data_IF_253373331731
#
_entry.id   IF_253373331731
#
_cell.length_a   1.000
_cell.length_b   1.000
_cell.length_c   1.000
_cell.angle_alpha   90.00
_cell.angle_beta   90.00
_cell.angle_gamma   90.00
#
_symmetry.space_group_name_H-M   'P 1'
#
loop_
_entity.id
_entity.type
_entity.pdbx_description
1 polymer ?
#
# COMPACT_ATOMS: atom_id res chain seq x y z
N UNK A 1 11.05 17.08 3.54
CA UNK A 1 10.34 15.70 3.39
C UNK A 1 9.04 15.50 3.45
N UNK A 2 8.41 14.56 2.60
CA UNK A 2 6.75 14.32 2.06
C UNK A 2 6.95 12.50 1.96
N UNK A 3 5.49 12.49 2.42
CA UNK A 3 5.27 11.21 2.13
C UNK A 3 4.95 10.80 0.43
N UNK A 4 5.13 9.42 -0.01
CA UNK A 4 4.79 9.83 -1.60
C UNK A 4 3.18 9.78 -1.60
N UNK A 5 2.10 9.22 -1.21
CA UNK A 5 0.94 9.46 -0.97
C UNK A 5 0.45 11.07 -0.95
N UNK A 6 1.46 11.95 -0.40
CA UNK A 6 1.07 13.52 -0.06
C UNK A 6 1.49 14.33 -1.51
N UNK A 7 2.09 13.45 -2.26
CA UNK A 7 2.45 13.93 -3.94
C UNK A 7 1.72 13.51 -5.07
N UNK A 8 1.09 11.84 -4.68
CA UNK A 8 0.30 11.64 -5.75
C UNK A 8 -1.19 12.32 -5.68
N UNK A 9 -1.65 12.07 -7.08
CA UNK A 9 -3.00 13.11 -7.37
C UNK A 9 -2.97 15.07 -7.33
N UNK A 10 -1.27 15.23 -6.93
CA UNK A 10 -1.13 16.75 -6.54
C UNK A 10 -1.54 17.20 -8.30
N UNK A 11 -2.05 18.69 -8.15
CA UNK A 11 -1.72 19.24 -9.56
C UNK A 11 -0.51 19.51 -9.98
N UNK A 12 -0.18 19.89 -11.07
CA UNK A 12 1.14 20.12 -11.36
C UNK A 12 0.91 21.42 -12.31
N UNK A 13 1.54 22.36 -11.16
CA UNK A 13 1.39 24.27 -11.53
C UNK A 13 2.79 24.99 -12.03
N UNK A 14 2.73 25.82 -13.43
CA UNK A 14 3.60 26.52 -14.01
C UNK A 14 3.52 27.89 -13.30
N UNK A 15 4.49 28.06 -12.86
CA UNK A 15 5.03 29.75 -12.33
C UNK A 15 4.34 30.22 -13.26
N UNK A 16 5.45 30.69 -13.82
CA UNK A 16 5.70 31.77 -15.42
C UNK A 16 3.96 31.81 -16.07
N UNK A 17 3.51 30.49 -16.15
CA UNK A 17 2.37 30.50 -16.74
C UNK A 17 1.14 30.51 -16.17
N UNK A 18 1.28 30.12 -14.71
CA UNK A 18 0.46 30.42 -14.23
C UNK A 18 -1.24 29.57 -14.64
N UNK A 19 -0.47 28.26 -15.15
CA UNK A 19 -1.55 27.05 -15.84
C UNK A 19 -1.17 26.18 -15.10
N UNK A 20 -2.25 25.38 -15.20
CA UNK A 20 -1.72 23.77 -14.58
C UNK A 20 -1.58 22.77 -15.67
N UNK A 21 -0.45 21.93 -15.48
CA UNK A 21 -0.19 20.93 -16.69
C UNK A 21 -0.34 20.08 -16.64
N UNK A 22 -0.93 19.20 -15.57
CA UNK A 22 -1.50 17.99 -15.61
C UNK A 22 -1.77 17.65 -13.72
N UNK A 23 -1.54 16.23 -13.60
CA UNK A 23 -1.71 15.98 -12.19
C UNK A 23 -0.83 14.98 -12.34
N UNK A 24 -0.20 14.52 -10.72
CA UNK A 24 1.06 13.56 -10.60
C UNK A 24 0.38 12.03 -10.48
N UNK A 25 0.39 11.28 -11.62
CA UNK A 25 -0.22 9.61 -11.67
C UNK A 25 0.74 9.06 -10.49
N UNK A 26 2.34 8.62 -10.97
CA UNK A 26 2.93 7.49 -10.20
C UNK A 26 4.22 8.74 -9.89
N UNK A 27 5.25 7.57 -9.63
CA UNK A 27 6.59 8.05 -9.03
C UNK A 27 7.67 7.25 -9.97
N UNK A 28 8.55 7.75 -10.71
CA UNK A 28 9.20 6.79 -11.29
C UNK A 28 10.71 6.80 -9.88
N UNK A 29 11.09 5.71 -10.03
CA UNK A 29 11.83 5.50 -8.70
C UNK A 29 13.36 4.88 -9.43
N UNK A 30 14.32 5.68 -9.02
CA UNK A 30 15.69 5.11 -9.70
C UNK A 30 16.14 4.34 -8.43
N UNK A 31 16.08 2.78 -8.54
CA UNK A 31 16.08 2.19 -7.78
C UNK A 31 17.92 1.71 -7.42
N UNK A 32 19.03 2.19 -8.15
CA UNK A 32 20.25 2.21 -7.75
C UNK A 32 20.53 3.64 -6.85
N UNK A 33 20.12 4.54 -6.99
CA UNK A 33 19.90 5.22 -5.97
C UNK A 33 19.43 5.60 -4.96
N UNK A 34 18.25 4.95 -4.98
CA UNK A 34 17.45 4.93 -4.01
C UNK A 34 16.36 6.43 -3.78
N UNK A 35 16.35 6.76 -5.10
CA UNK A 35 15.70 8.56 -5.67
C UNK A 35 14.18 8.48 -6.31
N UNK A 36 13.58 9.36 -6.26
CA UNK A 36 12.15 9.47 -7.32
C UNK A 36 13.03 9.87 -8.75
N UNK A 37 13.38 9.46 -9.44
CA UNK A 37 14.11 10.04 -10.23
C UNK A 37 12.92 11.27 -11.45
N UNK A 38 11.48 11.36 -11.16
CA UNK A 38 10.41 11.88 -12.38
C UNK A 38 8.99 11.32 -11.59
N UNK A 39 8.61 12.61 -11.81
CA UNK A 39 7.20 12.19 -11.71
C UNK A 39 6.56 11.85 -12.67
N UNK A 40 5.37 11.32 -13.23
CA UNK A 40 4.78 10.64 -14.40
C UNK A 40 2.98 11.85 -14.09
N UNK A 41 3.32 12.45 -15.08
CA UNK A 41 2.23 13.44 -15.11
C UNK A 41 1.39 13.03 -16.38
N UNK A 42 -0.50 12.83 -15.34
CA UNK A 42 -1.27 12.64 -16.61
C UNK A 42 -1.89 14.25 -16.61
N UNK A 43 -1.55 14.74 -18.33
CA UNK A 43 -2.30 15.71 -18.76
C UNK A 43 -3.75 15.62 -19.74
N UNK A 44 -4.04 14.82 -19.51
CA UNK A 44 -5.48 14.12 -20.27
C UNK A 44 -5.38 13.93 -21.57
N UNK A 45 -3.64 13.51 -22.04
CA UNK A 45 -3.54 13.55 -23.46
C UNK A 45 -2.58 12.08 -23.78
N UNK A 46 -2.82 10.88 -22.76
CA UNK A 46 -2.42 9.82 -23.09
C UNK A 46 -1.86 9.12 -24.06
N UNK A 47 -2.51 9.48 -25.44
CA UNK A 47 -2.71 9.05 -26.68
C UNK A 47 -0.83 9.59 -27.31
N UNK A 48 -0.63 11.20 -27.08
CA UNK A 48 0.23 11.36 -27.24
C UNK A 48 1.90 11.24 -26.67
N UNK A 49 1.26 10.25 -25.60
CA UNK A 49 2.83 9.49 -24.73
C UNK A 49 3.04 9.83 -23.49
N UNK A 50 3.69 9.47 -22.71
CA UNK A 50 3.71 9.50 -21.77
C UNK A 50 4.54 11.06 -21.15
N UNK A 51 4.11 11.91 -20.12
CA UNK A 51 4.69 12.83 -19.80
C UNK A 51 5.42 12.76 -18.75
N UNK A 52 6.66 13.02 -18.61
CA UNK A 52 7.34 13.15 -17.31
C UNK A 52 8.41 14.76 -16.79
N UNK A 53 8.12 14.58 -15.71
CA UNK A 53 9.12 15.92 -14.57
C UNK A 53 9.58 15.29 -13.90
N UNK A 54 11.16 15.35 -14.56
CA UNK A 54 12.40 15.03 -13.54
C UNK A 54 12.02 15.92 -12.32
N UNK A 55 12.44 15.21 -11.26
CA UNK A 55 13.15 15.57 -9.94
C UNK A 55 13.32 17.10 -9.73
N UNK A 56 14.22 17.19 -10.60
CA UNK A 56 15.32 18.11 -10.62
C UNK A 56 14.93 19.60 -11.06
N UNK A 57 13.59 19.69 -12.06
CA UNK A 57 13.02 20.52 -12.49
C UNK A 57 11.64 20.88 -11.05
N UNK A 58 11.87 20.37 -10.29
CA UNK A 58 10.51 20.42 -9.19
C UNK A 58 11.09 21.72 -8.71
N UNK A 59 10.71 22.99 -8.35
CA UNK A 59 10.63 24.01 -7.30
C UNK A 59 10.34 23.93 -6.27
N UNK A 60 8.72 23.24 -5.91
CA UNK A 60 8.18 22.63 -4.40
C UNK A 60 7.63 22.13 -4.70
N UNK A 61 7.04 21.35 -3.51
CA UNK A 61 5.94 20.32 -2.97
C UNK A 61 4.87 21.07 -1.88
N UNK A 62 3.84 21.25 -2.49
CA UNK A 62 2.95 22.22 -1.66
C UNK A 62 2.52 20.72 -1.18
N UNK A 63 0.97 21.67 -0.48
CA UNK A 63 -0.06 20.61 -0.04
C UNK A 63 -1.03 20.40 -0.98
N UNK A 64 -1.13 21.50 -2.25
CA UNK A 64 -2.24 20.79 -3.14
C UNK A 64 -1.72 20.99 -4.57
N UNK A 65 -0.33 21.78 -4.40
CA UNK A 65 0.19 21.71 -5.90
C UNK A 65 1.79 21.20 -6.01
N UNK A 66 2.38 20.70 -6.92
CA UNK A 66 3.72 20.64 -7.31
C UNK A 66 3.63 21.70 -8.23
N UNK A 67 5.20 22.83 -7.36
CA UNK A 67 5.16 24.08 -8.72
C UNK A 67 6.35 24.13 -9.58
N UNK A 68 6.51 24.10 -10.82
CA UNK A 68 7.56 24.29 -11.87
C UNK A 68 7.71 25.40 -12.42
N UNK A 69 8.99 26.07 -13.11
CA UNK A 69 9.09 27.29 -13.06
C UNK A 69 8.32 27.32 -14.46
N UNK A 70 7.67 26.58 -15.92
CA UNK A 70 7.23 26.69 -16.57
C UNK A 70 7.08 25.35 -17.48
N UNK A 71 6.10 25.06 -18.33
CA UNK A 71 5.58 24.05 -19.29
C UNK A 71 5.89 23.29 -19.68
N UNK A 72 7.48 23.93 -20.23
CA UNK A 72 9.02 22.90 -20.84
C UNK A 72 9.63 22.32 -20.10
N UNK A 73 9.09 22.50 -18.32
CA UNK A 73 10.26 21.32 -17.45
C UNK A 73 9.39 19.95 -17.35
N UNK A 74 7.91 19.75 -18.31
CA UNK A 74 7.48 18.17 -18.43
C UNK A 74 8.40 17.78 -19.84
N UNK A 75 8.76 17.00 -19.46
CA UNK A 75 9.50 15.67 -21.09
C UNK A 75 8.93 14.77 -21.27
N UNK A 76 8.35 14.79 -22.57
CA UNK A 76 8.12 13.69 -23.25
C UNK A 76 8.91 12.60 -23.39
N UNK A 77 8.31 11.41 -22.51
CA UNK A 77 9.02 10.15 -22.43
C UNK A 77 10.04 9.57 -23.55
N UNK A 78 9.49 9.49 -24.58
CA UNK A 78 11.08 9.79 -25.80
C UNK A 78 11.92 10.43 -26.30
N UNK A 79 12.15 11.74 -25.64
CA UNK A 79 12.96 12.34 -25.45
C UNK A 79 14.12 12.49 -24.18
N UNK A 80 13.58 11.29 -23.48
CA UNK A 80 13.98 10.86 -22.29
C UNK A 80 14.60 9.41 -21.97
N UNK A 81 15.50 9.08 -22.64
CA UNK A 81 15.46 7.10 -22.59
C UNK A 81 15.85 6.36 -21.36
N UNK A 82 16.50 7.75 -20.68
CA UNK A 82 16.99 7.22 -19.09
C UNK A 82 15.84 7.12 -18.51
N UNK A 83 14.56 8.03 -18.64
CA UNK A 83 13.68 8.18 -17.60
C UNK A 83 12.75 6.74 -18.13
N UNK A 84 12.62 6.62 -19.82
CA UNK A 84 11.98 5.50 -20.48
C UNK A 84 12.17 4.40 -20.13
N UNK A 85 13.57 3.99 -19.31
CA UNK A 85 14.17 2.80 -18.73
C UNK A 85 13.47 2.92 -17.25
N UNK A 86 13.59 3.46 -16.60
CA UNK A 86 13.03 3.65 -14.96
C UNK A 86 11.96 3.23 -14.78
N UNK A 87 11.08 3.45 -15.90
CA UNK A 87 9.58 3.17 -15.93
C UNK A 87 9.49 2.47 -16.24
N UNK A 88 10.07 1.39 -17.51
CA UNK A 88 9.91 0.15 -18.01
C UNK A 88 10.48 -0.82 -16.98
N UNK A 89 11.40 -0.34 -16.06
CA UNK A 89 11.20 -1.09 -15.21
C UNK A 89 11.07 -1.49 -13.78
N UNK A 90 9.79 -1.04 -14.19
CA UNK A 90 8.53 -0.74 -13.42
C UNK A 90 8.56 -1.09 -11.31
N UNK A 91 9.37 -0.17 -10.80
CA UNK A 91 10.00 -0.45 -9.65
C UNK A 91 8.83 -0.22 -8.77
N UNK A 92 8.09 -0.60 -8.13
CA UNK A 92 7.45 -0.11 -7.16
C UNK A 92 7.85 -0.12 -5.64
N UNK A 93 7.70 0.76 -4.81
CA UNK A 93 8.24 0.39 -3.36
C UNK A 93 6.92 0.20 -2.61
N UNK A 94 5.97 0.89 -2.71
CA UNK A 94 4.93 0.44 -2.52
C UNK A 94 4.58 -0.99 -2.74
N UNK A 95 4.52 -2.09 -1.40
CA UNK A 95 3.69 -3.14 -1.48
C UNK A 95 4.67 -4.47 -1.67
N UNK A 96 6.22 -3.90 -2.10
CA UNK A 96 7.28 -4.07 -1.89
C UNK A 96 7.21 -5.33 -1.18
N UNK A 97 7.49 -6.99 -0.80
CA UNK A 97 8.28 -7.63 0.23
C UNK A 97 9.20 -7.09 0.73
N UNK A 98 9.44 -7.16 2.31
CA UNK A 98 10.82 -6.39 2.76
C UNK A 98 11.38 -7.82 3.10
N UNK A 99 12.63 -8.47 2.86
CA UNK A 99 13.88 -8.99 3.14
C UNK A 99 14.68 -8.40 4.22
N UNK A 100 15.01 -9.07 4.93
CA UNK A 100 16.62 -9.27 5.91
C UNK A 100 17.41 -10.05 4.42
N UNK A 101 19.10 -9.79 5.20
CA UNK A 101 20.33 -10.02 4.35
C UNK A 101 20.03 -11.48 4.28
N UNK A 102 19.62 -12.25 5.20
CA UNK A 102 19.89 -13.76 5.99
C UNK A 102 18.92 -14.38 4.88
N UNK A 103 17.52 -13.16 4.09
CA UNK A 103 16.37 -13.86 3.51
C UNK A 103 15.15 -14.20 4.30
N UNK A 104 14.90 -13.59 5.77
CA UNK A 104 14.06 -13.79 7.19
C UNK A 104 12.76 -12.73 5.68
N UNK A 105 11.76 -12.91 5.66
CA UNK A 105 11.27 -11.99 5.22
C UNK A 105 10.20 -11.38 6.59
N UNK A 106 10.36 -9.95 6.67
CA UNK A 106 9.78 -9.20 7.70
C UNK A 106 8.46 -8.48 7.73
N UNK A 107 8.02 -8.31 6.38
CA UNK A 107 6.53 -7.68 6.42
C UNK A 107 6.64 -7.27 4.53
N UNK A 108 6.42 -5.91 4.30
CA UNK A 108 5.84 -5.45 3.38
C UNK A 108 5.64 -3.67 3.33
N UNK A 109 6.63 -3.37 2.43
CA UNK A 109 6.69 -1.92 2.29
C UNK A 109 5.04 -1.56 1.91
N UNK A 110 4.61 -0.02 3.16
CA UNK A 110 3.22 0.56 3.00
C UNK A 110 3.60 1.72 2.74
N UNK A 111 4.59 2.74 2.64
CA UNK A 111 4.86 3.97 2.28
C UNK A 111 6.37 4.22 2.58
N UNK A 112 6.72 5.48 1.74
CA UNK A 112 7.97 6.15 1.69
C UNK A 112 7.75 7.45 2.13
N UNK A 113 8.97 7.61 2.20
CA UNK A 113 9.41 9.29 2.75
C UNK A 113 10.42 9.23 2.15
N UNK A 114 10.13 10.54 1.29
CA UNK A 114 11.20 11.55 -0.23
C UNK A 114 11.72 13.15 0.59
N UNK A 115 12.67 13.09 0.66
CA UNK A 115 13.54 14.22 1.32
C UNK A 115 13.18 15.19 -0.13
N UNK A 116 13.99 16.51 0.54
CA UNK A 116 13.35 17.73 -0.89
C UNK A 116 14.27 17.76 -1.69
N UNK A 117 15.65 16.50 -1.81
CA UNK A 117 16.75 16.46 -2.90
C UNK A 117 16.02 14.92 -3.88
N UNK A 118 14.67 14.84 -3.78
CA UNK A 118 14.37 13.45 -4.24
C UNK A 118 14.30 11.92 -3.38
N UNK A 119 15.55 12.08 -2.64
CA UNK A 119 15.82 10.43 -2.19
C UNK A 119 15.07 10.26 -1.28
N UNK A 120 14.86 9.21 -1.19
CA UNK A 120 14.01 8.40 -0.49
C UNK A 120 14.66 8.43 1.34
N UNK A 121 14.43 8.92 1.54
CA UNK A 121 14.65 8.79 3.38
C UNK A 121 14.62 7.55 4.15
N UNK A 122 13.26 7.12 3.95
CA UNK A 122 12.86 6.01 4.89
C UNK A 122 11.72 5.45 4.24
N UNK A 123 11.65 3.82 4.79
CA UNK A 123 10.26 3.52 4.06
C UNK A 123 9.28 3.20 5.77
N UNK A 124 8.24 3.44 5.58
CA UNK A 124 7.07 2.35 6.41
C UNK A 124 6.52 0.74 6.20
N UNK A 125 7.30 -0.09 6.84
CA UNK A 125 6.80 -1.49 6.98
C UNK A 125 6.00 -2.01 7.64
N UNK A 126 4.98 -2.63 7.28
CA UNK A 126 4.13 -3.64 8.20
C UNK A 126 4.63 -4.70 8.11
N UNK A 127 5.12 -5.34 9.07
CA UNK A 127 5.68 -6.32 9.60
C UNK A 127 4.68 -7.63 9.42
N UNK A 128 5.46 -8.88 10.03
CA UNK A 128 4.13 -10.08 9.52
C UNK A 128 3.25 -10.08 11.11
N UNK A 129 3.32 -9.17 12.04
CA UNK A 129 3.27 -9.14 13.56
C UNK A 129 2.12 -7.75 13.30
N UNK A 130 1.82 -7.41 12.35
CA UNK A 130 1.09 -5.80 12.08
C UNK A 130 1.57 -5.06 12.73
N UNK A 131 2.64 -4.71 13.18
CA UNK A 131 3.14 -3.68 13.59
C UNK A 131 3.51 -3.00 12.64
N UNK A 132 3.92 -1.68 12.09
CA UNK A 132 4.39 -0.50 12.02
C UNK A 132 5.09 0.16 11.99
N UNK A 133 6.54 -0.35 11.47
CA UNK A 133 7.87 0.50 11.56
C UNK A 133 8.33 0.72 10.65
N UNK A 134 8.66 2.09 11.29
CA UNK A 134 9.77 3.43 10.01
C UNK A 134 10.84 2.60 9.93
N UNK A 135 11.79 2.14 8.77
CA UNK A 135 13.30 1.76 8.55
C UNK A 135 13.86 3.12 7.69
N UNK A 136 14.87 3.78 7.92
CA UNK A 136 15.71 4.63 7.49
C UNK A 136 16.30 4.28 6.51
N UNK A 137 16.45 4.85 5.64
CA UNK A 137 17.32 4.91 4.36
C UNK A 137 18.89 4.14 4.32
N UNK A 138 19.27 4.39 5.27
CA UNK A 138 20.81 3.54 5.48
C UNK A 138 20.95 2.06 5.81
N UNK A 139 19.37 1.50 6.07
CA UNK A 139 18.90 0.02 6.04
C UNK A 139 18.66 -0.53 5.40
N UNK A 140 18.23 0.49 4.17
CA UNK A 140 18.01 -0.50 3.00
C UNK A 140 19.08 -0.51 2.03
N UNK A 141 19.66 -1.97 1.74
CA UNK A 141 20.35 -2.42 0.90
C UNK A 141 20.02 -2.30 -0.41
N UNK A 142 18.76 -2.76 -0.87
CA UNK A 142 18.51 -2.56 -2.45
C UNK A 142 16.81 -2.30 -2.38
N UNK A 143 16.20 -1.60 -3.19
CA UNK A 143 15.30 -1.50 -3.89
C UNK A 143 14.91 -2.33 -5.47
N UNK A 144 14.37 -3.66 -4.95
CA UNK A 144 14.14 -4.37 -6.04
C UNK A 144 12.80 -4.40 -6.38
N UNK A 145 12.31 -4.94 -7.62
CA UNK A 145 11.26 -4.75 -8.08
C UNK A 145 9.92 -5.67 -7.99
N UNK A 146 10.17 -6.21 -6.74
CA UNK A 146 9.60 -7.12 -5.89
C UNK A 146 9.86 -7.32 -4.69
N UNK A 147 11.52 -6.96 -3.94
CA UNK A 147 11.49 -7.34 -2.69
C UNK A 147 12.60 -5.73 -2.55
N UNK A 148 12.13 -5.55 -1.00
CA UNK A 148 13.13 -4.34 -0.75
C UNK A 148 13.94 -5.29 0.20
N UNK A 149 15.35 -5.07 0.24
CA UNK A 149 16.38 -5.82 0.84
C UNK A 149 17.02 -4.79 2.15
N UNK A 150 16.85 -5.37 3.22
CA UNK A 150 17.30 -4.51 4.63
C UNK A 150 18.38 -5.02 5.43
N UNK A 151 19.20 -4.44 6.15
CA UNK A 151 19.90 -4.95 7.15
C UNK A 151 19.20 -4.97 8.33
N UNK A 152 18.75 -6.31 9.16
CA UNK A 152 18.22 -6.24 10.43
C UNK A 152 19.10 -5.47 11.04
N UNK A 153 18.56 -5.10 12.72
CA UNK A 153 19.06 -4.33 13.60
C UNK A 153 20.00 -4.79 14.78
N UNK A 154 19.98 -6.42 14.26
CA UNK A 154 20.79 -7.23 15.00
C UNK A 154 22.18 -7.40 14.37
N UNK A 155 22.04 -6.73 12.85
CA UNK A 155 23.29 -7.33 11.93
C UNK A 155 23.81 -5.60 12.18
N UNK A 156 23.62 -4.74 12.84
CA UNK A 156 24.14 -3.82 12.63
C UNK A 156 25.24 -3.87 13.78
N UNK A 157 26.72 -3.47 12.86
CA UNK A 157 27.86 -3.05 13.72
C UNK A 157 28.04 -2.75 15.39
N UNK A 158 27.96 -3.08 16.43
CA UNK A 158 27.92 -2.04 17.37
C UNK A 158 28.37 -1.02 17.65
N UNK A 159 27.60 0.37 17.51
CA UNK A 159 28.31 1.70 17.44
C UNK A 159 27.98 1.99 18.93
N UNK A 160 29.26 1.82 19.55
CA UNK A 160 29.55 1.98 21.06
C UNK A 160 28.76 3.26 21.67
N UNK A 161 27.45 3.09 22.08
CA UNK A 161 26.78 4.08 23.00
C UNK A 161 27.25 3.86 24.15
N UNK A 162 28.99 4.32 24.63
CA UNK A 162 29.20 4.22 26.22
C UNK A 162 29.52 5.99 26.75
N UNK A 163 28.67 6.68 27.08
CA UNK A 163 28.59 7.39 27.78
C UNK A 163 27.50 7.18 29.19
N UNK A 164 27.00 6.82 30.62
CA UNK A 164 26.39 7.15 31.02
C UNK A 164 26.30 8.18 31.98
N UNK A 165 25.10 8.97 32.62
CA UNK A 165 25.24 10.81 33.31
C UNK A 165 24.14 10.11 33.56
N UNK A 166 23.55 9.17 35.00
CA UNK A 166 22.59 9.69 35.37
C UNK A 166 22.52 9.99 37.00
N UNK A 167 21.97 10.73 37.55
CA UNK A 167 22.07 11.00 39.09
C UNK A 167 22.15 12.86 39.34
N UNK A 168 21.53 13.07 40.03
CA UNK A 168 21.12 12.60 41.30
C UNK A 168 19.77 13.87 41.97
N UNK A 169 18.95 13.37 42.83
CA UNK A 169 18.40 14.33 44.29
C UNK A 169 17.07 15.16 43.47
N UNK A 170 15.77 14.62 43.88
CA UNK A 170 14.92 14.60 44.92
C UNK A 170 14.45 15.91 46.74
N UNK A 171 13.72 16.13 46.49
CA UNK A 171 12.27 16.52 47.90
C UNK A 171 11.46 17.11 47.49
N UNK A 172 10.19 16.29 48.68
CA UNK A 172 8.96 16.17 48.20
C UNK A 172 7.93 16.94 49.38
N UNK A 173 6.90 16.93 49.28
CA UNK A 173 5.44 17.53 50.39
C UNK A 173 4.91 18.64 49.75
N UNK A 174 3.25 18.21 49.49
CA UNK A 174 2.03 18.34 50.31
C UNK A 174 0.65 18.11 49.57
N UNK A 175 0.40 17.16 51.17
CA UNK A 175 -1.14 16.52 50.60
C UNK A 175 -2.59 17.66 50.95
N UNK A 176 -3.28 17.82 49.83
CA UNK A 176 -4.73 17.68 50.30
C UNK A 176 -5.71 17.17 49.55
N UNK A 177 -6.65 16.62 50.58
CA UNK A 177 -7.64 15.79 50.56
C UNK A 177 -8.98 16.67 49.43
N UNK A 178 -9.40 15.06 49.03
CA UNK A 178 -10.95 14.65 48.38
C UNK A 178 -12.25 15.72 49.21
N UNK A 179 -13.67 15.97 48.87
CA UNK A 179 -14.26 14.30 48.39
C UNK A 179 -15.28 14.57 47.07
N UNK A 180 -15.90 13.03 47.11
CA UNK A 180 -16.70 13.00 45.91
C UNK A 180 -18.27 13.38 46.39
N UNK A 181 -19.10 13.30 45.17
CA UNK A 181 -20.46 13.06 44.89
C UNK A 181 -20.55 13.32 43.86
N UNK A 182 -21.52 13.09 42.30
CA UNK A 182 -22.52 11.57 43.02
C UNK A 182 -22.50 11.18 41.55
N UNK A 183 -23.25 9.82 41.41
CA UNK A 183 -23.67 9.05 40.49
C UNK A 183 -24.40 9.31 39.29
N UNK A 184 -24.09 8.58 37.90
CA UNK A 184 -25.29 7.94 37.17
C UNK A 184 -25.21 6.99 36.62
N UNK A 185 -25.08 5.71 36.59
CA UNK A 185 -25.75 4.60 35.30
C UNK A 185 -26.54 5.04 34.66
N UNK A 186 -27.29 4.39 33.58
CA UNK A 186 -27.39 3.66 33.35
C UNK A 186 -26.64 3.14 31.55
N UNK A 187 -26.16 2.06 31.54
CA UNK A 187 -26.44 1.14 30.11
C UNK A 187 -26.94 1.25 28.57
N UNK A 188 -25.90 0.47 27.64
CA UNK A 188 -26.73 0.08 26.17
C UNK A 188 -25.49 -0.68 25.67
N UNK A 189 -25.97 -1.94 25.40
CA UNK A 189 -25.26 -3.35 24.55
C UNK A 189 -25.59 -2.61 22.98
N UNK A 190 -25.24 -3.84 22.09
CA UNK A 190 -24.14 -3.55 21.07
C UNK A 190 -24.19 -3.26 19.58
N UNK A 191 -23.09 -3.28 19.24
CA UNK A 191 -23.43 -3.22 17.72
C UNK A 191 -21.88 -3.08 16.80
N UNK A 192 -21.59 -4.28 15.66
CA UNK A 192 -20.81 -4.68 14.62
C UNK A 192 -21.30 -4.66 13.45
N UNK A 193 -21.14 -4.07 12.09
CA UNK A 193 -19.91 -4.17 11.92
C UNK A 193 -19.51 -3.97 10.32
N UNK A 194 -18.13 -4.36 10.18
CA UNK A 194 -17.93 -4.14 8.26
C UNK A 194 -16.98 -2.98 7.51
N UNK A 195 -16.03 -3.41 7.42
CA UNK A 195 -15.41 -3.20 5.70
C UNK A 195 -15.49 -3.95 5.38
N UNK A 196 -15.44 -4.18 3.49
CA UNK A 196 -15.23 -5.20 2.56
C UNK A 196 -14.02 -5.42 2.02
N UNK A 197 -12.93 -6.47 2.18
CA UNK A 197 -12.06 -6.87 1.11
C UNK A 197 -12.42 -8.08 0.50
N UNK A 198 -11.64 -7.99 -0.56
CA UNK A 198 -11.94 -9.52 -1.75
C UNK A 198 -10.17 -9.24 -2.42
N UNK A 199 -10.03 -10.56 -2.95
CA UNK A 199 -8.77 -11.52 -2.25
C UNK A 199 -7.52 -11.56 -2.78
N UNK A 200 -6.85 -12.25 -2.65
CA UNK A 200 -5.35 -13.24 -2.83
C UNK A 200 -5.72 -14.43 -2.78
N UNK A 201 -4.67 -15.13 -3.49
CA UNK A 201 -5.19 -16.35 -4.20
C UNK A 201 -5.08 -17.57 -2.97
N UNK A 202 -3.63 -17.31 -2.11
CA UNK A 202 -3.92 -18.52 -1.17
C UNK A 202 -4.59 -18.40 0.17
N UNK A 203 -5.32 -17.06 0.33
CA UNK A 203 -6.31 -16.82 0.98
C UNK A 203 -7.64 -17.42 0.23
N UNK A 204 -7.56 -17.30 -1.06
CA UNK A 204 -8.70 -18.19 -1.55
C UNK A 204 -8.90 -19.15 -1.16
N UNK A 205 -8.31 -19.98 -1.06
CA UNK A 205 -8.02 -21.57 -1.06
C UNK A 205 -8.71 -21.94 0.39
N UNK A 206 -8.09 -20.90 1.24
CA UNK A 206 -8.06 -21.25 2.87
C UNK A 206 -9.59 -20.49 3.23
N UNK A 207 -9.76 -19.53 2.30
CA UNK A 207 -11.17 -19.00 2.20
C UNK A 207 -12.68 -19.86 1.30
N UNK A 208 -12.09 -20.22 0.70
CA UNK A 208 -13.07 -21.16 -0.05
C UNK A 208 -13.34 -22.70 0.58
N UNK A 209 -12.72 -23.08 1.10
CA UNK A 209 -12.79 -24.44 2.07
C UNK A 209 -13.53 -24.16 3.31
N UNK A 210 -13.51 -22.84 3.72
CA UNK A 210 -14.59 -22.58 4.81
C UNK A 210 -16.28 -22.48 4.00
N UNK A 211 -16.12 -21.43 3.21
CA UNK A 211 -17.24 -21.27 2.42
C UNK A 211 -17.91 -22.52 1.25
N UNK A 212 -16.94 -23.43 0.85
CA UNK A 212 -17.36 -25.00 0.68
C UNK A 212 -18.35 -25.93 1.72
N UNK A 213 -17.73 -25.99 2.78
CA UNK A 213 -18.35 -26.40 4.17
C UNK A 213 -19.60 -26.15 4.47
N UNK A 214 -20.09 -24.69 3.91
CA UNK A 214 -21.34 -23.91 4.32
C UNK A 214 -22.21 -23.86 3.15
N UNK A 215 -21.86 -24.33 2.26
CA UNK A 215 -22.69 -24.51 0.68
C UNK A 215 -23.04 -26.14 0.71
N UNK A 216 -22.53 -27.02 0.57
CA UNK A 216 -22.32 -28.43 0.90
C UNK A 216 -24.21 -28.80 1.90
N UNK A 217 -24.82 -29.37 1.38
CA UNK A 217 -26.16 -29.39 1.40
C UNK A 217 -27.51 -28.46 1.24
N UNK A 218 -27.22 -27.20 1.12
CA UNK A 218 -28.21 -26.42 0.96
C UNK A 218 -28.56 -26.56 -1.08
N UNK A 219 -29.58 -26.53 -0.98
CA UNK A 219 -30.54 -26.04 -2.07
C UNK A 219 -30.37 -24.61 -2.77
N UNK A 220 -30.28 -25.38 -4.23
CA UNK A 220 -30.06 -24.12 -5.49
C UNK A 220 -31.61 -23.73 -5.31
N UNK A 221 -31.13 -22.20 -5.24
CA UNK A 221 -32.79 -21.59 -5.56
C UNK A 221 -32.87 -21.10 -6.84
N UNK A 222 -31.88 -20.86 -7.69
CA UNK A 222 -32.16 -20.49 -8.85
C UNK A 222 -31.42 -22.42 -9.30
N UNK A 223 -31.26 -21.95 -10.90
CA UNK A 223 -30.46 -23.10 -11.83
C UNK A 223 -28.90 -22.03 -12.22
N UNK A 224 -28.46 -22.66 -12.36
CA UNK A 224 -26.86 -22.43 -12.31
C UNK A 224 -25.90 -22.98 -14.21
N UNK A 225 -25.59 -22.09 -14.58
CA UNK A 225 -25.29 -22.28 -15.57
C UNK A 225 -24.01 -22.08 -15.86
N UNK A 226 -22.65 -23.22 -16.97
CA UNK A 226 -21.40 -22.51 -17.88
C UNK A 226 -22.06 -21.22 -18.17
N UNK A 227 -20.91 -20.49 -18.63
CA UNK A 227 -21.03 -19.71 -19.82
C UNK A 227 -20.73 -20.19 -20.97
N UNK A 228 -20.59 -21.41 -21.42
CA UNK A 228 -21.10 -22.85 -22.09
C UNK A 228 -21.81 -22.87 -22.58
N UNK A 229 -23.28 -22.63 -21.85
CA UNK A 229 -24.38 -23.50 -21.67
C UNK A 229 -24.55 -24.92 -20.72
N UNK A 230 -23.57 -25.44 -19.92
CA UNK A 230 -23.60 -26.65 -19.53
C UNK A 230 -24.04 -26.30 -18.16
N UNK A 231 -25.48 -27.46 -17.21
CA UNK A 231 -25.73 -26.71 -16.35
C UNK A 231 -25.14 -27.51 -15.43
N UNK A 232 -25.04 -26.52 -14.37
CA UNK A 232 -23.81 -26.64 -12.90
C UNK A 232 -25.46 -27.64 -11.79
N UNK A 233 -26.10 -27.05 -11.33
CA UNK A 233 -27.20 -27.39 -10.35
C UNK A 233 -28.58 -26.96 -11.30
N UNK A 234 -29.79 -27.68 -11.29
CA UNK A 234 -30.84 -26.89 -11.18
C UNK A 234 -31.60 -26.43 -9.93
N UNK A 235 -32.47 -25.43 -10.60
CA UNK A 235 -32.93 -24.81 -9.65
C UNK A 235 -34.08 -25.90 -8.56
N UNK A 236 -33.64 -25.74 -7.21
CA UNK A 236 -34.37 -27.00 -6.22
C UNK A 236 -33.08 -28.00 -5.59
N UNK A 237 -31.84 -28.25 -6.85
CA UNK A 237 -31.07 -29.39 -6.46
C UNK A 237 -30.30 -28.92 -5.39
N UNK A 238 -29.80 -29.74 -4.74
CA UNK A 238 -28.84 -30.27 -3.90
C UNK A 238 -27.66 -29.56 -3.70
N UNK A 239 -26.66 -29.04 -3.15
CA UNK A 239 -25.20 -28.57 -3.23
C UNK A 239 -24.55 -29.68 -2.87
N UNK A 240 -24.22 -30.37 -4.04
CA UNK A 240 -23.22 -31.17 -3.44
C UNK A 240 -21.82 -30.92 -3.62
N UNK A 241 -20.32 -31.45 -3.13
CA UNK A 241 -18.96 -31.27 -3.38
C UNK A 241 -18.97 -31.36 -4.94
N UNK A 242 -19.61 -32.24 -5.51
CA UNK A 242 -19.39 -32.29 -7.16
C UNK A 242 -19.94 -30.98 -7.77
N UNK A 243 -21.16 -30.45 -7.29
CA UNK A 243 -21.79 -29.12 -7.98
C UNK A 243 -20.70 -27.93 -7.76
N UNK A 244 -20.07 -28.19 -6.20
CA UNK A 244 -18.91 -26.96 -6.02
C UNK A 244 -17.65 -27.08 -6.47
N UNK A 245 -17.15 -28.26 -7.27
CA UNK A 245 -16.20 -28.23 -7.75
C UNK A 245 -16.48 -27.93 -9.26
N UNK A 246 -17.64 -28.25 -10.03
CA UNK A 246 -17.78 -27.84 -11.02
C UNK A 246 -17.68 -26.28 -11.40
N UNK A 247 -19.09 -25.38 -10.06
CA UNK A 247 -18.79 -24.31 -10.18
C UNK A 247 -17.10 -23.39 -9.89
N UNK A 248 -16.25 -23.88 -9.09
CA UNK A 248 -15.48 -23.59 -9.05
C UNK A 248 -14.81 -23.58 -10.45
N UNK A 249 -14.46 -24.55 -11.60
CA UNK A 249 -13.97 -25.09 -12.52
C UNK A 249 -14.32 -24.23 -13.64
N UNK A 250 -15.47 -23.14 -13.38
CA UNK A 250 -16.33 -22.64 -14.61
C UNK A 250 -16.69 -21.25 -13.49
N UNK A 251 -15.66 -21.06 -12.62
CA UNK A 251 -15.50 -19.67 -11.93
C UNK A 251 -17.04 -19.08 -11.69
N UNK A 252 -18.07 -19.66 -11.61
CA UNK A 252 -19.69 -19.34 -10.83
C UNK A 252 -19.42 -20.04 -9.42
N UNK A 253 -18.49 -20.21 -8.88
CA UNK A 253 -19.18 -20.18 -7.44
C UNK A 253 -19.09 -19.23 -6.28
N UNK A 254 -19.35 -17.72 -6.44
CA UNK A 254 -19.69 -16.56 -6.06
C UNK A 254 -21.15 -16.38 -6.12
N UNK A 255 -21.52 -16.64 -7.93
CA UNK A 255 -23.29 -17.16 -8.15
C UNK A 255 -24.10 -18.30 -7.37
N UNK A 256 -23.07 -19.33 -7.28
CA UNK A 256 -23.72 -20.65 -6.40
C UNK A 256 -24.00 -20.24 -5.15
N UNK A 257 -22.99 -19.35 -4.59
CA UNK A 257 -22.70 -18.82 -3.17
C UNK A 257 -24.05 -18.22 -2.81
N UNK A 258 -24.89 -17.06 -3.71
CA UNK A 258 -25.29 -16.35 -3.79
C UNK A 258 -27.12 -16.48 -4.01
N UNK A 259 -26.80 -18.17 -4.84
CA UNK A 259 -28.20 -18.96 -5.27
C UNK A 259 -28.31 -20.00 -3.96
N UNK A 260 -28.15 -19.98 -2.77
CA UNK A 260 -28.22 -21.16 -2.33
C UNK A 260 -29.44 -20.59 -1.29
N UNK A 261 -30.53 -21.32 -0.71
CA UNK A 261 -31.87 -21.49 0.45
C UNK A 261 -31.00 -22.73 1.05
#
# INVERSE_FOLDING_TARGET
>A
MKKSESILGLSVVSISEGSELGTVKDLVINPGEGTVAALLIDDGKWYLGAKLLPYTAIISIGEYAVTVEAGNSLLDIHDVPELEQLLAEEVKIIGTKVLTKTGQITGKVTEFIIDDAGKISACEIEEISGNIVQIPSQRIVTFGKSVLVITAPADEPAQDHNKPASAIVTKPAEVKAVPAETATTPDSAPVEPSQPEQPTDDSAKKFDERHRKFLVGKKASRRIETDHGVVIVEQGGEITEEVLQKAKLAGKLVELSMSTQ
#
